data_IF_413420186861
#
_entry.id   IF_413420186861
#
_cell.length_a   1.000
_cell.length_b   1.000
_cell.length_c   1.000
_cell.angle_alpha   90.00
_cell.angle_beta   90.00
_cell.angle_gamma   90.00
#
_symmetry.space_group_name_H-M   'P 1'
#
loop_
_entity.id
_entity.type
_entity.pdbx_description
1 polymer ?
#
# COMPACT_ATOMS: atom_id res chain seq x y z
N UNK A 1 -51.29 -2.94 5.35
CA UNK A 1 -49.89 -3.01 6.33
C UNK A 1 -50.24 -3.88 7.70
N UNK A 2 -49.49 -4.85 7.54
CA UNK A 2 -49.66 -5.48 8.47
C UNK A 2 -48.11 -4.97 9.40
N UNK A 3 -48.76 -4.98 11.32
CA UNK A 3 -47.89 -4.76 12.21
C UNK A 3 -46.93 -5.89 12.16
N UNK A 4 -45.41 -5.69 12.02
CA UNK A 4 -44.38 -6.86 11.95
C UNK A 4 -43.87 -7.22 14.02
N UNK A 5 -43.77 -8.04 14.25
CA UNK A 5 -43.48 -8.91 15.42
C UNK A 5 -42.13 -8.15 16.23
N UNK A 6 -41.66 -8.04 17.21
CA UNK A 6 -40.43 -7.63 17.82
C UNK A 6 -39.09 -8.56 16.93
N UNK A 7 -39.56 -9.83 17.08
CA UNK A 7 -38.78 -10.71 16.50
C UNK A 7 -38.14 -10.49 15.34
N UNK A 8 -39.44 -10.29 14.01
CA UNK A 8 -39.19 -9.86 12.45
C UNK A 8 -38.67 -8.46 12.47
N UNK A 9 -38.64 -7.48 13.56
CA UNK A 9 -38.32 -5.84 13.13
C UNK A 9 -36.62 -6.30 13.85
N UNK A 10 -36.71 -7.49 14.58
CA UNK A 10 -34.56 -7.57 14.42
C UNK A 10 -34.04 -8.36 13.18
N UNK A 11 -34.93 -9.22 12.87
CA UNK A 11 -34.65 -10.28 11.76
C UNK A 11 -34.00 -8.87 10.46
N UNK A 12 -35.58 -8.08 10.37
CA UNK A 12 -35.75 -7.17 9.34
C UNK A 12 -34.50 -5.80 9.30
N UNK A 13 -34.17 -5.54 10.67
CA UNK A 13 -33.00 -4.26 11.18
C UNK A 13 -31.93 -5.16 11.09
N UNK A 14 -31.74 -6.44 10.56
CA UNK A 14 -30.49 -6.92 11.84
C UNK A 14 -30.06 -7.65 12.86
N UNK A 15 -30.83 -7.63 13.85
CA UNK A 15 -30.82 -8.00 15.01
C UNK A 15 -29.46 -7.71 16.05
N UNK A 16 -28.66 -6.70 15.89
CA UNK A 16 -27.43 -6.59 15.79
C UNK A 16 -27.05 -5.13 16.09
N UNK A 17 -27.70 -4.92 17.24
CA UNK A 17 -27.09 -3.59 17.55
C UNK A 17 -25.24 -4.09 18.11
N UNK A 18 -24.83 -4.65 17.50
CA UNK A 18 -23.37 -4.14 17.19
C UNK A 18 -22.49 -4.24 16.25
N UNK A 19 -22.91 -3.30 15.20
CA UNK A 19 -21.69 -2.66 15.01
C UNK A 19 -20.65 -2.97 15.99
N UNK A 20 -19.74 -4.07 15.47
CA UNK A 20 -18.66 -4.52 16.65
C UNK A 20 -17.86 -3.42 16.48
N UNK A 21 -17.02 -2.80 17.62
CA UNK A 21 -16.49 -1.71 17.82
C UNK A 21 -15.21 -2.30 17.11
N UNK A 22 -14.84 -1.60 15.95
CA UNK A 22 -13.70 -2.10 15.23
C UNK A 22 -12.71 -2.23 16.75
N UNK A 23 -12.08 -3.70 16.56
CA UNK A 23 -11.15 -4.17 17.95
C UNK A 23 -9.85 -3.37 17.83
N UNK A 24 -8.93 -3.53 18.87
CA UNK A 24 -7.81 -2.91 18.74
C UNK A 24 -6.93 -3.42 17.72
N UNK A 25 -7.04 -4.87 17.32
CA UNK A 25 -6.23 -5.43 16.36
C UNK A 25 -6.97 -5.17 14.93
N UNK A 26 -8.36 -4.93 14.68
CA UNK A 26 -8.82 -4.14 13.69
C UNK A 26 -8.24 -2.78 13.27
N UNK A 27 -8.06 -1.95 14.18
CA UNK A 27 -7.97 -0.91 13.79
C UNK A 27 -6.47 -1.53 13.19
N UNK A 28 -5.59 -1.77 13.85
CA UNK A 28 -3.92 -1.95 13.87
C UNK A 28 -4.00 -2.25 12.21
N UNK A 29 -4.71 -2.93 12.13
CA UNK A 29 -4.64 -4.01 10.57
C UNK A 29 -4.98 -3.07 9.80
N UNK A 30 -6.35 -2.24 9.73
CA UNK A 30 -6.66 -1.12 9.12
C UNK A 30 -5.47 -0.11 8.83
N UNK A 31 -4.78 0.35 9.70
CA UNK A 31 -3.50 1.05 10.02
C UNK A 31 -2.56 0.94 8.82
N UNK A 32 -2.11 -0.47 9.23
CA UNK A 32 -1.00 -0.94 8.40
C UNK A 32 -1.48 -0.79 7.06
N UNK A 33 -2.51 -1.52 6.39
CA UNK A 33 -2.85 -1.42 5.16
C UNK A 33 -3.38 -0.42 4.66
N UNK A 34 -3.81 0.67 5.45
CA UNK A 34 -3.87 2.22 4.71
C UNK A 34 -2.06 2.45 4.40
N UNK A 35 -1.20 2.64 5.13
CA UNK A 35 0.96 2.68 5.44
C UNK A 35 0.94 1.95 3.63
N UNK A 36 0.54 0.49 4.06
CA UNK A 36 1.06 -0.27 2.62
C UNK A 36 0.15 0.22 1.41
N UNK A 37 -0.66 0.56 1.10
CA UNK A 37 -1.46 1.51 0.11
C UNK A 37 -0.87 2.60 0.10
N UNK A 38 -0.55 3.34 0.79
CA UNK A 38 0.09 4.82 0.52
C UNK A 38 1.47 4.72 0.02
N UNK A 39 2.38 3.70 0.47
CA UNK A 39 3.94 3.14 0.02
C UNK A 39 3.63 2.56 -1.08
N UNK A 40 2.97 1.74 -1.63
CA UNK A 40 2.35 0.97 -3.29
C UNK A 40 1.91 2.23 -4.32
N UNK A 41 0.86 3.01 -3.78
CA UNK A 41 0.25 4.32 -4.50
C UNK A 41 1.80 4.69 -5.21
N UNK A 42 2.58 5.46 -4.27
CA UNK A 42 3.85 6.08 -4.42
C UNK A 42 4.46 5.36 -5.26
N UNK A 43 5.16 3.72 -5.04
CA UNK A 43 5.97 3.31 -6.16
C UNK A 43 5.62 3.17 -7.19
N UNK A 44 3.83 2.90 -7.35
CA UNK A 44 3.38 2.64 -8.70
C UNK A 44 3.33 4.24 -9.64
N UNK A 45 3.01 5.53 -8.57
CA UNK A 45 3.62 6.40 -9.44
C UNK A 45 4.73 6.63 -10.32
N UNK A 46 6.16 6.22 -9.43
CA UNK A 46 7.31 6.04 -9.69
C UNK A 46 7.57 5.31 -10.43
N UNK A 47 6.80 3.91 -11.10
CA UNK A 47 6.68 3.37 -11.98
C UNK A 47 6.23 3.61 -13.31
N UNK A 48 5.13 4.92 -13.33
CA UNK A 48 4.60 5.28 -14.11
C UNK A 48 5.52 6.23 -14.84
N UNK A 49 6.18 7.31 -13.97
CA UNK A 49 7.30 8.07 -14.63
C UNK A 49 8.88 7.66 -15.06
N UNK A 50 8.67 6.45 -14.35
CA UNK A 50 9.80 6.08 -14.57
C UNK A 50 10.80 5.47 -15.63
N UNK A 51 10.05 5.21 -17.20
CA UNK A 51 10.70 5.33 -18.26
C UNK A 51 11.63 6.66 -18.58
N UNK A 52 10.71 7.64 -18.38
CA UNK A 52 11.40 8.94 -18.72
C UNK A 52 12.84 9.30 -17.76
N UNK A 53 12.68 8.51 -16.55
CA UNK A 53 13.81 8.97 -15.83
C UNK A 53 15.25 7.66 -16.52
N UNK A 54 14.68 6.57 -16.79
CA UNK A 54 15.52 5.87 -17.80
C UNK A 54 16.10 6.27 -18.58
N UNK A 55 15.47 7.30 -19.54
CA UNK A 55 16.02 7.53 -20.99
C UNK A 55 16.52 8.78 -20.71
N UNK A 56 16.20 9.70 -19.60
CA UNK A 56 17.20 10.64 -18.65
C UNK A 56 18.69 10.71 -18.69
N UNK A 57 18.71 9.56 -17.85
CA UNK A 57 20.00 8.30 -17.38
C UNK A 57 20.48 8.09 -18.62
N UNK A 58 20.10 7.42 -19.83
CA UNK A 58 20.95 7.19 -20.30
C UNK A 58 21.94 7.95 -21.06
N UNK A 59 20.97 9.17 -21.83
CA UNK A 59 21.57 10.40 -21.70
C UNK A 59 22.40 10.77 -21.21
N UNK A 60 22.36 10.95 -20.30
CA UNK A 60 23.21 12.21 -19.39
C UNK A 60 24.50 11.36 -18.80
N UNK A 61 24.19 10.23 -19.26
CA UNK A 61 25.85 9.10 -18.69
C UNK A 61 26.08 8.68 -17.49
N UNK A 62 27.29 7.88 -17.46
CA UNK A 62 26.82 7.37 -16.15
C UNK A 62 27.17 7.58 -14.41
N UNK A 63 27.23 8.94 -14.25
CA UNK A 63 27.20 9.44 -13.42
C UNK A 63 25.95 9.47 -12.60
N UNK A 64 24.60 10.28 -13.78
CA UNK A 64 23.90 10.64 -13.38
C UNK A 64 22.73 8.87 -13.17
N UNK A 65 23.35 8.28 -14.23
CA UNK A 65 22.75 6.38 -13.72
C UNK A 65 22.81 5.79 -12.36
N UNK A 66 24.49 6.60 -11.84
CA UNK A 66 24.77 5.60 -10.68
C UNK A 66 23.80 6.65 -9.60
N UNK A 67 23.35 7.85 -9.67
CA UNK A 67 22.83 8.79 -8.65
C UNK A 67 21.30 8.23 -8.81
N UNK A 68 20.91 8.19 -9.89
CA UNK A 68 19.08 7.51 -9.98
C UNK A 68 19.00 6.11 -9.02
N UNK A 69 20.01 5.32 -9.64
CA UNK A 69 20.03 4.13 -8.72
C UNK A 69 20.39 3.97 -7.14
N UNK A 70 20.84 5.27 -7.03
CA UNK A 70 21.35 5.08 -5.74
C UNK A 70 19.99 5.79 -5.04
N UNK A 71 19.25 6.99 -5.92
CA UNK A 71 17.95 7.13 -5.01
C UNK A 71 17.12 6.21 -4.69
N UNK A 72 17.06 5.58 -5.97
CA UNK A 72 16.18 4.71 -6.15
C UNK A 72 16.57 3.63 -4.92
N UNK A 73 17.22 3.16 -4.57
CA UNK A 73 17.79 2.27 -3.41
C UNK A 73 17.73 2.39 -2.30
N UNK A 74 17.50 4.27 -1.96
CA UNK A 74 17.30 4.42 -0.40
C UNK A 74 16.07 4.64 -0.31
N UNK A 75 14.98 4.91 -1.60
CA UNK A 75 13.45 5.04 -0.96
C UNK A 75 12.86 3.16 -0.78
N UNK A 76 13.71 2.56 -1.61
CA UNK A 76 13.58 1.49 -1.07
C UNK A 76 13.40 0.06 0.20
N UNK A 77 15.20 1.26 0.83
CA UNK A 77 15.58 0.76 2.26
C UNK A 77 14.03 1.67 3.17
N UNK A 78 13.75 2.56 2.66
CA UNK A 78 12.45 3.65 3.43
C UNK A 78 11.27 2.53 3.49
N UNK A 79 10.64 1.99 2.42
CA UNK A 79 9.48 1.45 1.88
C UNK A 79 9.78 -0.28 2.87
N UNK A 80 10.65 -0.67 2.55
CA UNK A 80 11.03 -1.71 3.19
C UNK A 80 10.59 -1.76 5.00
N UNK A 81 10.95 -0.95 5.29
CA UNK A 81 10.70 0.05 7.23
C UNK A 81 9.35 0.09 7.33
N UNK A 82 8.62 0.79 6.33
CA UNK A 82 7.77 0.96 6.28
C UNK A 82 6.47 -0.20 6.09
N UNK A 83 6.36 -1.10 5.41
CA UNK A 83 6.15 -1.98 5.38
C UNK A 83 6.29 -3.64 6.46
N UNK A 84 7.30 -3.40 6.86
CA UNK A 84 7.79 -3.97 8.41
C UNK A 84 7.16 -3.54 9.41
N UNK A 85 7.15 -2.24 9.66
CA UNK A 85 6.04 -1.32 10.41
C UNK A 85 4.73 -1.89 10.20
N UNK A 86 4.24 -1.73 8.97
CA UNK A 86 2.59 -1.69 9.07
C UNK A 86 2.19 -3.53 8.76
N UNK A 87 2.83 -4.20 8.71
CA UNK A 87 2.79 -5.93 9.14
C UNK A 87 3.11 -6.03 10.41
N UNK A 88 3.60 -5.32 11.36
CA UNK A 88 3.71 -5.39 12.56
C UNK A 88 2.30 -5.09 13.70
N UNK A 89 1.77 -3.77 12.62
CA UNK A 89 0.31 -3.61 12.41
C UNK A 89 -0.86 -4.36 12.82
N UNK A 90 -0.21 -5.32 11.59
CA UNK A 90 -1.43 -6.44 10.99
C UNK A 90 -1.66 -6.29 9.72
N UNK A 91 -1.14 -5.07 9.45
CA UNK A 91 -1.36 -4.99 7.72
C UNK A 91 -1.06 -6.24 6.84
N UNK A 92 -1.41 -6.66 5.84
CA UNK A 92 -1.45 -7.94 4.89
C UNK A 92 -1.43 -7.73 3.31
N UNK A 93 -1.52 -6.65 3.15
CA UNK A 93 -1.59 -6.23 1.52
C UNK A 93 -0.07 -6.26 1.14
N UNK A 94 0.16 -6.64 -0.13
CA UNK A 94 1.14 -7.09 -0.66
C UNK A 94 2.20 -6.37 -1.23
N UNK A 95 3.61 -5.47 -0.36
CA UNK A 95 4.21 -4.35 -0.82
C UNK A 95 4.74 -4.16 -2.16
N UNK A 96 4.67 -3.08 -3.19
CA UNK A 96 5.57 -2.66 -4.09
C UNK A 96 6.64 -2.01 -4.18
N UNK A 97 8.06 -2.35 -4.35
CA UNK A 97 8.60 -1.49 -4.84
C UNK A 97 9.60 -1.34 -6.06
N UNK A 98 9.25 -0.18 -6.19
CA UNK A 98 9.87 0.84 -7.23
C UNK A 98 11.04 0.23 -7.86
N UNK A 99 11.95 0.46 -7.19
CA UNK A 99 13.81 -0.02 -7.14
C UNK A 99 13.54 -1.23 -7.97
N UNK A 100 12.71 -2.48 -6.94
CA UNK A 100 13.04 -3.60 -7.68
C UNK A 100 12.36 -3.86 -8.85
N UNK A 101 11.32 -3.00 -9.48
CA UNK A 101 10.45 -3.38 -10.52
C UNK A 101 11.79 -2.48 -11.48
N UNK A 102 12.84 -1.05 -11.68
CA UNK A 102 12.97 -0.69 -12.38
C UNK A 102 14.47 -1.65 -12.85
N UNK A 103 15.14 -1.71 -11.49
CA UNK A 103 16.72 -2.39 -11.56
C UNK A 103 16.85 -3.72 -11.44
N UNK A 104 15.67 -4.48 -10.79
CA UNK A 104 16.03 -6.07 -11.02
C UNK A 104 15.07 -6.75 -11.85
N UNK A 105 13.98 -6.62 -12.05
CA UNK A 105 13.35 -7.07 -13.34
C UNK A 105 13.38 -6.09 -14.40
N UNK A 106 13.35 -5.20 -14.39
CA UNK A 106 13.36 -4.26 -15.19
C UNK A 106 11.72 -3.82 -16.23
N UNK A 107 12.08 -2.40 -16.26
CA UNK A 107 10.75 -1.45 -16.69
C UNK A 107 9.96 -2.70 -18.31
N UNK A 108 8.59 -3.03 -17.71
CA UNK A 108 7.94 -3.63 -19.19
C UNK A 108 7.58 -2.43 -20.09
#
# INVERSE_FOLDING_TARGET
MRTLSESELNDVSGGGSFLIPPTLVGIGALAGNTIIGIDNTINSFQDAIAPIGVVLTALSGPITGALHQFNDYVIYKATQGLNTFAQTLGGTIAPDYHYENEWIHGIN
#
